data_IF_849648409813
#
_entry.id   IF_849648409813
#
_cell.length_a   1.000
_cell.length_b   1.000
_cell.length_c   1.000
_cell.angle_alpha   90.00
_cell.angle_beta   90.00
_cell.angle_gamma   90.00
#
_symmetry.space_group_name_H-M   'P 1'
#
loop_
_entity.id
_entity.type
_entity.pdbx_description
1 polymer ?
#
# COMPACT_ATOMS: atom_id res chain seq x y z
N UNK A 1 -4.83 -23.35 -12.23
CA UNK A 1 -3.88 -23.21 -12.10
C UNK A 1 -3.65 -22.27 -13.22
N UNK A 2 -3.07 -21.27 -12.98
CA UNK A 2 -2.74 -20.02 -14.56
C UNK A 2 -1.58 -20.61 -14.58
N UNK A 3 -2.07 -20.72 -16.31
CA UNK A 3 -1.30 -21.31 -17.31
C UNK A 3 -0.08 -20.05 -17.71
N UNK A 4 -0.08 -18.81 -17.13
CA UNK A 4 0.81 -17.90 -17.33
C UNK A 4 2.05 -17.81 -16.74
N UNK A 5 3.15 -18.38 -17.23
CA UNK A 5 4.22 -17.90 -16.88
C UNK A 5 5.05 -16.76 -16.29
N UNK A 6 3.73 -15.73 -16.40
CA UNK A 6 4.41 -14.03 -15.32
C UNK A 6 3.86 -14.61 -13.93
N UNK A 7 2.99 -15.64 -13.76
CA UNK A 7 2.38 -15.61 -12.49
C UNK A 7 3.11 -16.89 -11.58
N UNK A 8 4.39 -17.51 -12.51
CA UNK A 8 4.55 -19.05 -12.02
C UNK A 8 5.75 -18.34 -10.69
N UNK A 9 5.66 -19.27 -9.81
CA UNK A 9 6.54 -18.96 -8.90
C UNK A 9 6.15 -17.32 -7.68
N UNK A 10 5.10 -16.89 -7.92
CA UNK A 10 3.89 -15.85 -7.34
C UNK A 10 3.76 -16.69 -6.39
N UNK A 11 3.85 -15.79 -4.77
CA UNK A 11 3.04 -16.10 -3.77
C UNK A 11 2.30 -15.01 -3.29
N UNK A 12 1.30 -15.02 -2.50
CA UNK A 12 0.10 -13.79 -2.45
C UNK A 12 0.15 -14.04 -0.77
N UNK A 13 1.00 -13.08 0.54
CA UNK A 13 0.11 -13.06 1.54
C UNK A 13 -1.28 -12.32 1.97
N UNK A 14 -2.11 -12.36 2.39
CA UNK A 14 -3.44 -11.50 2.80
C UNK A 14 -3.49 -11.40 4.09
N UNK A 15 -3.15 -10.12 4.14
CA UNK A 15 -3.33 -10.13 5.74
C UNK A 15 -5.26 -9.42 5.96
N UNK A 16 -5.54 -9.98 6.69
CA UNK A 16 -7.35 -9.55 7.18
C UNK A 16 -7.21 -8.68 8.35
N UNK A 17 -6.73 -7.28 8.35
CA UNK A 17 -6.91 -7.13 9.75
C UNK A 17 -8.20 -6.10 10.32
N UNK A 18 -9.60 -6.97 11.29
CA UNK A 18 -10.66 -6.73 11.73
C UNK A 18 -10.24 -6.65 13.19
N UNK A 19 -10.61 -5.69 13.88
CA UNK A 19 -10.00 -6.06 15.35
C UNK A 19 -11.88 -6.86 15.95
N UNK A 20 -11.37 -7.99 16.53
CA UNK A 20 -12.66 -8.85 17.12
C UNK A 20 -12.63 -8.93 18.11
N UNK A 21 -13.18 -9.96 18.83
CA UNK A 21 -13.28 -10.50 20.19
C UNK A 21 -12.32 -11.41 20.27
N UNK A 22 -11.21 -11.46 20.94
CA UNK A 22 -10.11 -12.40 21.02
C UNK A 22 -9.40 -11.94 22.17
N UNK A 23 -8.88 -13.56 22.83
CA UNK A 23 -7.74 -12.92 23.86
C UNK A 23 -6.42 -13.12 23.47
N UNK A 24 -5.28 -13.47 24.49
CA UNK A 24 -3.77 -12.91 24.17
C UNK A 24 -3.62 -13.93 22.71
N UNK A 25 -2.39 -13.68 22.31
CA UNK A 25 -1.71 -14.15 20.58
C UNK A 25 -1.67 -15.77 21.03
N UNK A 26 -1.76 -16.54 20.09
CA UNK A 26 -1.91 -17.71 20.03
C UNK A 26 -0.15 -18.22 20.20
N UNK A 27 -0.02 -19.56 21.21
CA UNK A 27 1.09 -19.97 21.24
C UNK A 27 1.86 -20.53 19.75
N UNK A 28 1.83 -20.90 18.73
CA UNK A 28 2.48 -20.85 17.51
C UNK A 28 2.54 -19.99 17.17
N UNK A 29 2.23 -18.87 17.27
CA UNK A 29 2.50 -17.35 16.45
C UNK A 29 3.76 -16.38 17.28
N UNK A 30 3.46 -16.90 18.52
CA UNK A 30 4.58 -16.19 19.35
C UNK A 30 5.80 -17.00 19.41
N UNK A 31 5.61 -18.13 20.04
CA UNK A 31 6.74 -19.32 19.21
C UNK A 31 7.69 -19.12 18.00
N UNK A 32 6.36 -19.01 16.83
CA UNK A 32 7.16 -19.13 15.65
C UNK A 32 8.07 -17.61 15.59
N UNK A 33 7.77 -16.39 15.79
CA UNK A 33 8.36 -15.13 16.17
C UNK A 33 10.05 -14.96 16.92
N UNK A 34 9.57 -16.01 17.94
CA UNK A 34 10.81 -16.03 19.32
C UNK A 34 11.65 -17.04 18.40
N UNK A 35 11.71 -18.05 17.93
CA UNK A 35 12.36 -18.99 17.31
C UNK A 35 13.39 -18.28 16.21
N UNK A 36 12.73 -17.57 15.00
CA UNK A 36 13.08 -16.97 13.54
C UNK A 36 14.06 -16.11 14.69
N UNK A 37 13.56 -14.66 15.63
CA UNK A 37 14.39 -14.38 16.07
C UNK A 37 16.09 -14.61 17.09
N UNK A 38 15.57 -15.83 17.49
CA UNK A 38 17.02 -16.42 17.80
C UNK A 38 17.58 -17.16 16.76
N UNK A 39 17.09 -17.54 15.88
CA UNK A 39 18.21 -17.67 14.72
C UNK A 39 18.37 -16.75 13.93
N UNK A 40 17.99 -15.49 14.16
CA UNK A 40 18.57 -14.31 13.19
C UNK A 40 19.35 -14.01 14.41
N UNK A 41 19.77 -13.90 15.49
CA UNK A 41 20.48 -13.23 16.12
C UNK A 41 21.62 -14.42 16.37
N UNK A 42 21.85 -15.37 16.28
CA UNK A 42 22.71 -16.56 15.87
C UNK A 42 23.66 -16.44 14.74
N UNK A 43 22.88 -16.48 13.64
CA UNK A 43 23.55 -15.57 12.15
C UNK A 43 24.03 -14.26 12.58
N UNK A 44 23.34 -13.67 13.13
CA UNK A 44 24.44 -12.07 13.24
C UNK A 44 25.65 -12.26 13.87
N UNK A 45 26.03 -12.77 15.08
CA UNK A 45 26.88 -13.46 15.50
C UNK A 45 27.92 -13.99 15.00
N UNK A 46 27.40 -15.28 14.13
CA UNK A 46 28.41 -15.94 13.40
C UNK A 46 29.03 -14.79 12.02
N UNK A 47 27.89 -14.37 11.51
CA UNK A 47 28.45 -13.40 10.40
C UNK A 47 29.69 -12.34 10.83
N UNK A 48 29.52 -11.76 11.70
CA UNK A 48 30.96 -11.05 12.70
C UNK A 48 31.91 -11.86 12.68
N UNK A 49 31.96 -12.70 13.12
CA UNK A 49 32.92 -14.00 13.78
C UNK A 49 33.66 -14.10 12.65
N UNK A 50 32.88 -14.24 11.45
CA UNK A 50 33.24 -14.85 9.83
C UNK A 50 33.87 -13.65 9.59
N UNK A 51 33.81 -12.73 9.58
CA UNK A 51 34.02 -11.40 9.23
C UNK A 51 35.38 -10.66 10.12
N UNK A 52 35.43 -11.53 10.89
CA UNK A 52 37.11 -11.24 11.95
C UNK A 52 38.17 -12.37 11.35
N UNK A 53 37.80 -13.25 11.45
CA UNK A 53 38.45 -13.95 11.17
C UNK A 53 39.04 -14.52 9.45
N UNK A 54 37.82 -13.49 9.04
CA UNK A 54 38.63 -13.55 7.23
C UNK A 54 39.46 -12.41 7.31
N UNK A 55 39.05 -11.30 7.69
CA UNK A 55 40.17 -10.24 8.31
C UNK A 55 41.37 -10.74 8.47
N UNK A 56 41.80 -10.96 9.53
CA UNK A 56 42.67 -11.85 10.29
C UNK A 56 43.49 -12.42 9.21
N UNK A 57 43.19 -13.40 8.75
CA UNK A 57 43.73 -14.30 7.94
C UNK A 57 44.00 -13.51 6.37
N UNK A 58 43.64 -12.90 5.58
CA UNK A 58 44.17 -11.78 4.99
C UNK A 58 45.13 -11.01 5.15
N UNK A 59 44.83 -10.39 6.45
CA UNK A 59 46.41 -9.96 6.96
C UNK A 59 47.36 -10.62 6.80
N UNK A 60 47.10 -11.56 7.38
CA UNK A 60 48.90 -12.79 7.11
C UNK A 60 48.78 -13.58 5.66
N UNK A 61 48.45 -12.78 4.42
CA UNK A 61 48.39 -13.29 3.17
C UNK A 61 47.80 -14.59 3.15
N UNK A 62 46.92 -14.88 3.64
CA UNK A 62 46.43 -16.22 3.46
C UNK A 62 44.77 -16.01 2.86
N UNK A 63 44.59 -16.55 2.40
CA UNK A 63 42.56 -16.32 1.98
C UNK A 63 42.00 -17.94 2.55
N UNK A 64 40.85 -17.20 3.86
CA UNK A 64 40.78 -18.74 4.37
C UNK A 64 39.68 -19.49 3.55
N UNK A 65 40.21 -21.02 4.25
CA UNK A 65 38.47 -22.00 3.77
C UNK A 65 37.31 -21.95 4.29
N UNK A 66 36.50 -22.07 3.75
CA UNK A 66 34.74 -22.23 4.04
C UNK A 66 34.99 -23.06 5.74
N UNK A 67 35.51 -23.90 5.65
CA UNK A 67 35.88 -24.37 7.10
C UNK A 67 36.32 -23.78 8.15
N UNK A 68 37.29 -22.54 8.34
CA UNK A 68 38.17 -21.83 8.77
C UNK A 68 37.02 -20.53 9.08
N UNK A 69 35.96 -20.56 7.85
CA UNK A 69 35.36 -19.35 8.37
C UNK A 69 34.57 -19.79 9.30
N UNK A 70 33.79 -20.95 9.41
CA UNK A 70 32.63 -21.27 10.04
C UNK A 70 33.13 -22.15 11.14
N UNK A 71 32.89 -22.25 12.52
CA UNK A 71 33.84 -22.99 13.26
C UNK A 71 33.01 -24.51 13.70
N UNK A 72 33.01 -25.44 13.88
CA UNK A 72 32.34 -26.85 14.33
C UNK A 72 31.42 -26.05 15.15
N UNK A 73 31.70 -25.57 16.34
CA UNK A 73 30.52 -24.74 17.37
C UNK A 73 29.45 -24.00 16.78
N UNK A 74 30.38 -23.33 15.83
CA UNK A 74 28.88 -22.31 15.17
C UNK A 74 28.02 -23.06 14.58
N UNK A 75 28.76 -24.74 13.85
CA UNK A 75 27.83 -25.28 12.93
C UNK A 75 26.62 -25.85 13.85
N UNK A 76 27.34 -26.35 14.94
CA UNK A 76 26.41 -27.20 16.01
C UNK A 76 25.32 -26.33 16.28
N UNK A 77 25.41 -24.74 16.97
CA UNK A 77 24.85 -23.47 17.23
C UNK A 77 23.58 -23.42 16.10
N UNK A 78 23.98 -23.23 14.67
CA UNK A 78 22.96 -23.80 13.54
C UNK A 78 22.25 -24.45 13.92
N UNK A 79 22.62 -25.78 13.62
CA UNK A 79 22.06 -27.14 13.33
C UNK A 79 20.79 -27.47 14.63
N UNK A 80 21.17 -26.99 16.10
CA UNK A 80 20.10 -26.73 17.09
C UNK A 80 18.99 -25.76 16.65
N UNK A 81 19.53 -24.41 16.06
CA UNK A 81 18.43 -23.77 15.72
C UNK A 81 17.39 -24.20 14.70
N UNK A 82 17.86 -24.77 13.60
CA UNK A 82 17.15 -25.04 12.73
C UNK A 82 16.56 -26.71 13.16
N UNK A 83 16.91 -26.78 13.59
CA UNK A 83 15.84 -28.03 14.54
C UNK A 83 14.76 -27.66 15.56
N UNK A 84 15.02 -26.58 16.31
CA UNK A 84 13.75 -25.60 16.73
C UNK A 84 12.82 -25.13 15.92
N UNK A 85 13.07 -25.29 14.31
CA UNK A 85 12.42 -23.87 13.46
C UNK A 85 11.44 -25.16 13.04
N UNK A 86 11.92 -26.16 13.39
CA UNK A 86 10.98 -27.29 12.84
C UNK A 86 9.57 -27.61 13.14
N UNK A 87 8.48 -27.31 12.51
CA UNK A 87 7.04 -27.26 12.70
C UNK A 87 6.43 -28.96 12.22
N UNK A 88 5.27 -29.78 13.28
CA UNK A 88 4.57 -30.69 12.68
C UNK A 88 2.93 -29.84 12.10
N UNK A 89 2.65 -28.68 12.70
CA UNK A 89 1.79 -27.70 11.97
C UNK A 89 2.17 -26.90 11.24
N UNK A 90 1.05 -26.57 10.48
CA UNK A 90 0.31 -25.79 9.53
C UNK A 90 0.66 -24.44 9.85
N UNK A 91 1.67 -23.29 9.33
CA UNK A 91 1.08 -21.74 9.72
C UNK A 91 -0.47 -21.56 9.87
N UNK A 92 -0.48 -20.96 11.67
CA UNK A 92 -2.00 -20.43 11.89
C UNK A 92 -3.04 -19.67 10.55
N UNK A 93 -3.84 -19.36 10.64
CA UNK A 93 -4.49 -18.66 9.96
C UNK A 93 -5.00 -17.61 10.49
N UNK A 94 -5.14 -17.55 11.50
CA UNK A 94 -5.06 -16.01 13.19
C UNK A 94 -3.66 -16.37 13.64
N UNK A 95 -3.75 -15.02 14.50
CA UNK A 95 -2.68 -14.98 15.24
C UNK A 95 -2.83 -14.75 16.90
N UNK A 96 -4.51 -14.50 17.01
CA UNK A 96 -4.86 -14.63 18.33
C UNK A 96 -6.08 -15.94 19.04
N UNK A 97 -6.31 -16.29 19.68
CA UNK A 97 -7.49 -17.03 20.11
C UNK A 97 -8.25 -16.22 20.30
N UNK A 98 -9.22 -16.40 19.65
CA UNK A 98 -10.34 -15.56 19.41
C UNK A 98 -11.50 -16.15 20.58
N UNK A 99 -12.26 -15.54 20.77
CA UNK A 99 -13.01 -15.64 22.15
C UNK A 99 -14.57 -16.93 21.48
N UNK A 100 -14.72 -16.58 20.28
CA UNK A 100 -15.73 -17.80 19.77
C UNK A 100 -15.13 -17.45 18.62
N UNK A 101 -13.98 -18.89 17.96
CA UNK A 101 -13.39 -19.03 17.26
C UNK A 101 -14.53 -20.28 16.18
N UNK A 102 -15.62 -20.50 16.27
CA UNK A 102 -16.24 -21.37 15.74
C UNK A 102 -17.38 -20.49 15.13
N UNK A 103 -17.94 -19.62 15.21
CA UNK A 103 -18.62 -18.80 14.97
C UNK A 103 -18.16 -17.49 13.93
N UNK A 104 -17.00 -17.29 14.41
CA UNK A 104 -16.15 -16.27 13.61
C UNK A 104 -16.47 -16.36 12.06
N UNK A 105 -16.86 -15.39 11.83
CA UNK A 105 -17.09 -15.62 10.47
C UNK A 105 -16.11 -15.81 9.16
N UNK A 106 -14.86 -14.80 9.89
CA UNK A 106 -13.72 -14.84 8.70
C UNK A 106 -13.36 -16.24 8.45
N UNK A 107 -12.79 -16.82 10.04
CA UNK A 107 -12.53 -17.92 10.15
C UNK A 107 -13.34 -18.98 9.90
N UNK A 108 -14.29 -18.58 9.27
CA UNK A 108 -15.76 -19.55 8.89
C UNK A 108 -15.51 -19.58 7.27
N UNK A 109 -15.22 -18.69 6.98
CA UNK A 109 -14.83 -18.19 5.64
C UNK A 109 -13.56 -19.16 4.96
N UNK A 110 -12.51 -18.95 5.94
CA UNK A 110 -11.30 -19.65 5.66
C UNK A 110 -11.59 -20.81 5.29
N UNK A 111 -12.36 -21.49 6.14
CA UNK A 111 -12.58 -23.09 6.68
C UNK A 111 -13.38 -23.57 5.32
N UNK A 112 -14.59 -22.61 4.93
CA UNK A 112 -15.00 -23.17 3.91
C UNK A 112 -14.60 -23.17 2.75
N UNK A 113 -13.41 -21.95 2.07
CA UNK A 113 -12.78 -21.83 1.54
C UNK A 113 -11.66 -22.68 1.20
N UNK A 114 -11.28 -23.45 2.11
CA UNK A 114 -10.16 -24.62 2.47
C UNK A 114 -8.84 -23.39 2.52
N UNK A 115 -8.69 -22.25 3.02
CA UNK A 115 -7.60 -21.90 2.79
C UNK A 115 -6.86 -22.04 4.09
N UNK A 116 -5.96 -23.25 4.60
CA UNK A 116 -5.35 -23.64 5.73
C UNK A 116 -4.04 -23.06 5.37
N UNK A 117 -3.08 -22.34 5.08
CA UNK A 117 -1.79 -22.33 4.85
C UNK A 117 -0.83 -23.48 4.28
N UNK A 118 -1.55 -24.39 3.76
CA UNK A 118 -1.00 -25.56 3.02
C UNK A 118 0.12 -24.92 2.10
N UNK A 119 1.14 -26.45 2.01
CA UNK A 119 2.14 -25.58 1.38
C UNK A 119 2.49 -25.73 -0.31
N UNK A 120 1.08 -26.46 -0.45
CA UNK A 120 0.68 -25.87 -2.08
C UNK A 120 -0.49 -24.50 -2.35
N UNK A 121 -0.92 -24.08 -1.77
CA UNK A 121 -1.38 -22.90 -1.32
C UNK A 121 -0.47 -21.63 -1.59
N UNK A 122 -1.33 -20.85 -3.07
CA UNK A 122 -0.07 -19.97 -3.58
C UNK A 122 -0.40 -19.10 -3.03
N UNK A 123 -1.31 -18.51 -1.91
CA UNK A 123 -2.33 -17.20 -1.53
C UNK A 123 -2.48 -18.13 0.02
N UNK A 124 -1.41 -17.68 0.68
CA UNK A 124 -1.45 -17.86 2.10
C UNK A 124 -2.71 -16.67 2.88
N UNK A 125 -3.08 -16.95 4.13
CA UNK A 125 -4.13 -15.89 5.13
C UNK A 125 -3.39 -15.67 5.83
N UNK A 126 -3.56 -14.45 7.07
CA UNK A 126 -3.54 -14.07 8.03
C UNK A 126 -4.66 -13.34 8.56
N UNK A 127 -5.18 -13.41 9.52
CA UNK A 127 -6.21 -12.94 10.44
C UNK A 127 -5.04 -12.77 11.49
N UNK A 128 -5.75 -10.88 11.18
CA UNK A 128 -4.82 -10.56 12.66
C UNK A 128 -6.36 -9.65 13.30
N UNK A 129 -6.96 -10.42 14.15
CA UNK A 129 -7.63 -9.62 15.16
C UNK A 129 -7.65 -8.48 15.72
N UNK A 130 -6.65 -7.46 15.87
CA UNK A 130 -6.19 -6.54 16.83
C UNK A 130 -6.04 -5.59 15.70
N UNK A 131 -5.96 -4.54 15.93
CA UNK A 131 -5.39 -2.76 15.69
C UNK A 131 -4.06 -3.27 15.48
N UNK A 132 -3.21 -2.43 14.51
CA UNK A 132 -1.34 -3.03 14.12
C UNK A 132 -1.04 -2.05 15.30
N UNK A 133 0.12 -2.19 15.81
CA UNK A 133 0.71 -1.76 16.90
C UNK A 133 2.46 -2.02 16.65
N UNK A 134 3.16 -0.81 16.78
CA UNK A 134 5.02 -0.81 16.85
C UNK A 134 5.18 -1.73 18.07
N UNK A 135 4.31 -1.98 18.85
CA UNK A 135 4.48 -2.56 20.29
C UNK A 135 4.48 -3.72 20.92
N UNK A 136 3.54 -4.54 19.42
CA UNK A 136 2.93 -5.93 19.34
C UNK A 136 4.57 -6.38 19.24
N UNK A 137 4.35 -7.99 19.55
CA UNK A 137 5.97 -8.76 19.30
C UNK A 137 5.52 -9.45 18.11
N UNK A 138 4.74 -9.45 17.27
CA UNK A 138 4.22 -10.12 15.75
C UNK A 138 4.49 -9.87 14.82
N UNK A 139 3.99 -8.35 14.28
CA UNK A 139 4.45 -7.37 13.44
C UNK A 139 5.43 -6.33 13.86
N UNK A 140 5.07 -5.57 14.92
CA UNK A 140 5.71 -4.76 15.41
C UNK A 140 5.58 -3.74 14.24
N UNK A 141 4.72 -3.25 13.68
CA UNK A 141 4.53 -2.09 12.80
C UNK A 141 3.09 -1.05 12.98
N UNK A 142 3.42 0.13 12.80
CA UNK A 142 2.34 0.66 12.89
C UNK A 142 1.55 1.02 12.20
N UNK A 143 0.53 0.69 11.85
CA UNK A 143 -0.90 0.64 10.61
C UNK A 143 -0.46 1.46 9.06
N UNK A 144 0.19 2.63 9.62
CA UNK A 144 0.93 3.14 8.20
C UNK A 144 2.34 2.74 7.92
N UNK A 145 3.08 2.20 8.91
CA UNK A 145 4.17 1.42 7.81
C UNK A 145 3.85 0.01 7.33
N UNK A 146 2.92 -0.72 7.85
CA UNK A 146 2.40 -1.93 7.70
C UNK A 146 1.83 -1.55 6.19
N UNK A 147 1.22 -0.56 6.01
CA UNK A 147 0.30 0.10 5.11
C UNK A 147 1.48 0.12 3.89
N UNK A 148 2.50 0.73 4.13
CA UNK A 148 3.82 0.94 2.90
C UNK A 148 4.65 0.05 2.55
N UNK A 149 4.30 -1.09 3.61
CA UNK A 149 5.42 -2.56 3.51
C UNK A 149 4.23 -3.48 2.41
N UNK A 150 2.99 -2.85 2.07
CA UNK A 150 1.62 -3.54 1.24
C UNK A 150 1.76 -3.35 -0.23
N UNK A 151 1.77 -4.43 -0.50
CA UNK A 151 1.65 -4.10 -2.05
C UNK A 151 0.60 -3.63 -2.72
N UNK A 152 -1.04 -3.88 -2.20
CA UNK A 152 -1.89 -3.26 -2.70
C UNK A 152 -3.30 -3.67 -1.26
N UNK A 153 -3.74 -2.62 -1.05
CA UNK A 153 -5.06 -2.83 -0.56
C UNK A 153 -6.34 -3.48 -1.36
N UNK A 154 -7.30 -4.06 -0.23
CA UNK A 154 -8.19 -4.87 -1.34
C UNK A 154 -9.71 -4.25 -0.17
N UNK A 155 -10.47 -3.65 -0.77
CA UNK A 155 -11.87 -2.77 -0.10
C UNK A 155 -12.62 -3.10 -0.63
N UNK A 156 -13.41 -4.49 -0.89
CA UNK A 156 -14.85 -5.03 -1.48
C UNK A 156 -16.02 -4.16 -1.26
N UNK A 157 -16.17 -3.11 -0.33
CA UNK A 157 -16.86 -3.04 0.33
C UNK A 157 -18.47 -3.11 -0.31
N UNK A 158 -19.41 -3.09 0.41
CA UNK A 158 -20.92 -3.44 -0.10
C UNK A 158 -21.81 -2.12 0.08
N UNK A 159 -20.99 -1.58 1.53
CA UNK A 159 -21.47 -0.18 2.12
C UNK A 159 -20.74 0.64 2.93
N UNK A 160 -20.35 1.78 2.42
CA UNK A 160 -19.09 2.55 2.56
C UNK A 160 -19.70 3.74 1.93
N UNK A 161 -19.57 4.60 3.07
CA UNK A 161 -20.34 6.34 2.18
C UNK A 161 -19.19 6.87 1.71
N UNK A 162 -18.10 6.81 2.61
CA UNK A 162 -16.88 7.48 1.94
C UNK A 162 -15.86 6.52 1.62
N UNK A 163 -14.59 5.78 2.21
CA UNK A 163 -13.92 4.87 2.18
C UNK A 163 -12.27 5.76 2.07
N UNK A 164 -12.56 5.98 3.23
CA UNK A 164 -11.13 6.71 4.14
C UNK A 164 -9.55 5.89 3.95
N UNK A 165 -9.66 4.70 4.34
CA UNK A 165 -8.65 3.82 3.95
C UNK A 165 -8.14 3.06 2.05
N UNK A 166 -8.89 3.03 1.35
CA UNK A 166 -8.70 3.41 0.10
C UNK A 166 -8.16 4.46 -0.28
N UNK A 167 -8.18 5.88 0.74
CA UNK A 167 -8.04 6.96 0.47
C UNK A 167 -6.59 7.11 0.70
N UNK A 168 -6.77 6.62 1.55
CA UNK A 168 -5.07 6.71 2.75
C UNK A 168 -4.19 6.03 2.00
N UNK A 169 -4.85 4.90 1.52
CA UNK A 169 -3.39 4.01 0.70
C UNK A 169 -2.79 4.59 -0.32
N UNK A 170 -4.12 5.35 -1.29
CA UNK A 170 -3.46 6.52 -2.24
C UNK A 170 -2.47 7.36 -1.82
N UNK A 171 -2.71 8.30 -0.77
CA UNK A 171 -1.95 9.30 -0.62
C UNK A 171 -0.36 8.39 -0.23
N UNK A 172 -0.65 7.21 0.46
CA UNK A 172 0.71 6.66 0.40
C UNK A 172 1.52 5.83 -0.64
N UNK A 173 0.90 6.25 -2.26
CA UNK A 173 0.97 5.81 -3.17
C UNK A 173 0.92 3.88 -3.29
N UNK A 174 0.14 3.19 -2.63
CA UNK A 174 0.07 2.00 -2.48
C UNK A 174 -1.66 1.59 -3.36
N UNK A 175 -1.55 1.18 -4.22
CA UNK A 175 -2.52 0.93 -5.32
C UNK A 175 -3.56 0.42 -4.35
N UNK A 176 -4.62 0.03 -5.25
CA UNK A 176 -6.08 -0.15 -4.67
C UNK A 176 -7.58 -0.64 -5.13
N UNK A 177 -7.78 -1.66 -4.45
CA UNK A 177 -9.15 -2.15 -5.21
C UNK A 177 -10.39 -2.06 -4.00
N UNK A 178 -11.56 -1.35 -5.02
CA UNK A 178 -12.32 -0.77 -4.37
C UNK A 178 -13.71 -0.71 -5.02
N UNK A 179 -15.06 -0.29 -4.72
CA UNK A 179 -16.11 -0.57 -5.67
C UNK A 179 -17.11 0.57 -5.38
N UNK A 180 -18.33 0.66 -6.99
CA UNK A 180 -18.35 1.43 -7.14
C UNK A 180 -19.95 1.71 -6.58
N UNK A 181 -19.80 1.03 -5.19
CA UNK A 181 -20.28 1.69 -4.08
C UNK A 181 -20.18 2.41 -2.75
N UNK A 182 -18.75 2.67 -2.88
CA UNK A 182 -18.45 3.25 -2.36
C UNK A 182 -18.12 4.30 -2.69
N UNK A 183 -17.83 5.60 -1.77
CA UNK A 183 -17.99 7.45 -2.25
C UNK A 183 -16.64 7.42 -2.68
N UNK A 184 -15.20 6.62 -2.66
CA UNK A 184 -14.49 6.85 -3.13
C UNK A 184 -14.16 5.94 -3.92
N UNK A 185 -15.01 5.28 -4.83
CA UNK A 185 -14.62 4.63 -5.34
C UNK A 185 -15.61 5.55 -6.74
N UNK A 186 -17.11 5.85 -5.92
CA UNK A 186 -18.01 6.86 -7.36
C UNK A 186 -16.37 8.03 -7.49
N UNK A 187 -16.30 8.74 -6.44
CA UNK A 187 -14.95 9.97 -6.98
C UNK A 187 -14.29 9.70 -7.87
N UNK A 188 -13.65 8.62 -7.47
CA UNK A 188 -12.58 8.20 -8.50
C UNK A 188 -12.93 8.10 -9.99
N UNK A 189 -14.02 7.09 -10.58
CA UNK A 189 -14.71 7.14 -11.56
C UNK A 189 -15.63 7.92 -12.30
N UNK A 190 -15.71 9.54 -11.50
CA UNK A 190 -16.18 10.40 -11.92
C UNK A 190 -14.93 11.65 -12.36
N UNK A 191 -13.47 11.68 -11.35
CA UNK A 191 -12.67 12.74 -11.70
C UNK A 191 -11.20 12.14 -12.43
N UNK A 192 -11.49 10.94 -12.45
CA UNK A 192 -10.11 10.32 -12.92
C UNK A 192 -10.04 9.11 -14.03
N UNK A 193 -10.24 9.82 -15.12
CA UNK A 193 -10.05 9.00 -16.39
C UNK A 193 -8.94 7.69 -16.35
N UNK A 194 -9.60 6.60 -16.74
CA UNK A 194 -8.19 5.25 -16.77
C UNK A 194 -7.64 4.88 -15.66
N UNK A 195 -8.48 5.29 -14.60
CA UNK A 195 -7.98 4.92 -12.82
C UNK A 195 -7.12 4.00 -12.74
N UNK A 196 -7.56 2.64 -13.54
CA UNK A 196 -6.83 1.62 -13.44
C UNK A 196 -5.19 1.68 -13.93
N UNK A 197 -4.56 2.19 -14.70
CA UNK A 197 -3.40 2.81 -14.86
C UNK A 197 -2.54 3.42 -13.66
N UNK A 198 -3.68 4.49 -13.01
CA UNK A 198 -3.14 5.10 -11.59
C UNK A 198 -3.05 3.80 -10.51
N UNK A 199 -3.45 2.89 -10.63
CA UNK A 199 -3.71 1.69 -9.76
C UNK A 199 -4.99 2.17 -9.06
N UNK A 200 -5.61 2.50 -9.29
CA UNK A 200 -6.90 2.73 -8.53
C UNK A 200 -8.07 1.71 -9.07
N UNK A 201 -8.43 0.58 -8.85
CA UNK A 201 -9.41 -0.42 -9.20
C UNK A 201 -10.50 -0.62 -8.85
N UNK A 202 -11.51 -0.52 -9.42
CA UNK A 202 -13.18 -0.31 -8.66
C UNK A 202 -13.92 -1.54 -9.31
N UNK A 203 -14.33 -2.38 -8.42
CA UNK A 203 -15.07 -3.30 -9.03
C UNK A 203 -16.30 -3.47 -9.00
N UNK A 204 -16.85 -3.64 -9.86
CA UNK A 204 -18.67 -3.35 -10.28
C UNK A 204 -19.58 -4.26 -9.42
N UNK A 205 -20.15 -3.82 -8.08
CA UNK A 205 -20.76 -4.34 -7.50
C UNK A 205 -22.84 -3.57 -7.04
N UNK A 206 -22.56 -2.97 -8.05
CA UNK A 206 -23.89 -2.31 -8.42
C UNK A 206 -24.75 -3.06 -9.44
N UNK A 207 -23.95 -3.07 -10.57
CA UNK A 207 -24.66 -3.56 -11.63
C UNK A 207 -24.72 -5.18 -12.38
N UNK A 208 -23.50 -5.85 -11.34
CA UNK A 208 -23.01 -7.19 -11.51
C UNK A 208 -24.02 -8.08 -10.26
N UNK A 209 -24.08 -9.02 -10.94
CA UNK A 209 -24.51 -10.01 -9.49
C UNK A 209 -23.03 -10.67 -9.07
N UNK A 210 -23.42 -11.13 -7.55
CA UNK A 210 -21.99 -11.28 -6.64
C UNK A 210 -21.10 -12.24 -7.21
N UNK A 211 -21.62 -13.11 -8.24
CA UNK A 211 -20.50 -14.28 -8.33
C UNK A 211 -19.37 -13.56 -9.78
N UNK A 212 -20.20 -12.60 -10.39
CA UNK A 212 -19.21 -11.69 -11.13
C UNK A 212 -18.66 -10.73 -10.60
N UNK A 213 -19.01 -10.17 -9.71
CA UNK A 213 -18.17 -9.41 -8.76
C UNK A 213 -17.29 -10.01 -8.35
N UNK A 214 -17.10 -11.50 -8.05
CA UNK A 214 -15.81 -11.79 -7.37
C UNK A 214 -15.08 -12.50 -8.14
N UNK A 215 -15.76 -13.05 -9.50
CA UNK A 215 -14.54 -13.13 -10.62
C UNK A 215 -14.01 -11.86 -10.83
N UNK A 216 -14.38 -10.51 -11.64
CA UNK A 216 -13.92 -9.59 -12.01
C UNK A 216 -12.95 -8.82 -10.53
N UNK A 217 -13.05 -9.33 -9.12
CA UNK A 217 -12.11 -9.22 -8.16
C UNK A 217 -10.88 -10.46 -8.45
N UNK A 218 -10.83 -11.23 -8.68
CA UNK A 218 -10.01 -12.31 -8.87
C UNK A 218 -9.18 -12.13 -9.98
N UNK A 219 -9.67 -11.33 -11.25
CA UNK A 219 -9.48 -11.08 -12.11
C UNK A 219 -8.25 -10.04 -12.08
N UNK A 220 -8.51 -9.06 -11.17
CA UNK A 220 -7.63 -7.68 -10.89
C UNK A 220 -6.47 -8.11 -10.48
N UNK A 221 -6.58 -9.35 -9.21
CA UNK A 221 -5.83 -9.51 -8.44
C UNK A 221 -4.93 -10.32 -9.19
N UNK A 222 -5.30 -11.22 -10.10
CA UNK A 222 -4.33 -12.58 -10.85
C UNK A 222 -3.49 -11.54 -11.86
N UNK A 223 -4.31 -10.34 -12.52
CA UNK A 223 -3.72 -9.06 -13.67
C UNK A 223 -2.64 -8.45 -12.73
N UNK A 224 -2.74 -8.05 -11.49
CA UNK A 224 -1.81 -7.70 -10.49
C UNK A 224 -0.71 -8.37 -10.53
N UNK A 225 -0.91 -9.92 -9.85
CA UNK A 225 0.50 -10.93 -9.68
C UNK A 225 1.18 -11.12 -11.11
N UNK A 226 0.75 -10.48 -12.27
CA UNK A 226 1.60 -10.72 -13.82
C UNK A 226 2.33 -9.59 -13.19
N UNK A 227 2.33 -8.51 -13.00
CA UNK A 227 3.50 -7.47 -13.41
C UNK A 227 4.64 -7.95 -12.53
N UNK A 228 6.09 -6.89 -12.98
CA UNK A 228 7.35 -7.42 -12.64
C UNK A 228 7.05 -6.36 -11.41
N UNK A 229 8.42 -6.55 -11.05
CA UNK A 229 9.13 -5.45 -9.65
C UNK A 229 9.03 -3.86 -10.61
N UNK A 230 9.66 -3.64 -11.56
CA UNK A 230 9.60 -2.05 -12.59
C UNK A 230 8.58 -1.53 -12.63
N UNK A 231 7.15 -2.89 -13.21
CA UNK A 231 5.88 -2.05 -13.33
C UNK A 231 5.08 -1.97 -12.17
N UNK A 232 5.73 -2.75 -10.81
CA UNK A 232 4.70 -2.03 -9.28
C UNK A 232 5.17 -1.33 -8.99
N UNK A 233 6.69 -0.28 -9.14
CA UNK A 233 7.19 0.71 -8.79
C UNK A 233 6.74 1.79 -9.72
N UNK A 234 6.47 1.78 -11.17
CA UNK A 234 5.83 2.49 -11.70
C UNK A 234 4.45 2.79 -11.42
N UNK A 235 3.45 1.62 -11.20
CA UNK A 235 2.22 1.84 -10.81
C UNK A 235 2.35 2.64 -9.91
N UNK A 236 2.84 2.75 -8.58
CA UNK A 236 2.78 2.79 -7.39
C UNK A 236 3.14 4.80 -7.38
N UNK A 237 4.36 5.20 -7.80
CA UNK A 237 4.20 6.34 -8.47
C UNK A 237 3.43 7.22 -8.80
N UNK A 238 2.39 6.93 -10.02
CA UNK A 238 1.24 7.22 -10.93
C UNK A 238 0.18 6.88 -9.51
N UNK A 239 -0.03 6.01 -8.60
CA UNK A 239 -1.17 6.24 -7.62
C UNK A 239 -0.95 7.33 -6.71
N UNK A 240 0.34 7.57 -6.22
CA UNK A 240 0.77 8.95 -5.48
C UNK A 240 0.40 10.39 -6.09
N UNK A 241 0.57 10.31 -7.33
CA UNK A 241 0.16 11.39 -7.73
C UNK A 241 -1.18 11.68 -7.47
N UNK A 242 -2.22 10.73 -7.54
CA UNK A 242 -3.43 11.29 -7.02
C UNK A 242 -3.64 11.90 -5.93
N UNK A 243 -2.90 11.69 -5.25
CA UNK A 243 -2.80 12.42 -3.62
C UNK A 243 -3.26 13.43 -3.48
N UNK A 244 -2.91 14.52 -4.31
CA UNK A 244 -2.99 15.82 -4.58
C UNK A 244 -4.96 16.25 -4.81
N UNK A 245 -5.36 15.39 -5.65
CA UNK A 245 -6.99 15.82 -5.86
C UNK A 245 -7.59 15.13 -4.58
N UNK A 246 -7.13 14.31 -3.54
CA UNK A 246 -7.19 14.12 -1.97
C UNK A 246 -7.28 15.14 -1.39
N UNK A 247 -6.54 15.82 -1.16
CA UNK A 247 -6.16 16.60 -0.92
C UNK A 247 -7.26 18.19 0.14
N UNK A 248 -7.41 18.38 0.84
CA UNK A 248 -8.26 19.81 1.34
C UNK A 248 -8.39 20.75 0.68
N UNK A 249 -7.11 21.29 0.31
CA UNK A 249 -6.95 22.05 -0.92
C UNK A 249 -7.59 22.23 -1.83
N UNK A 250 -7.82 20.78 -2.74
CA UNK A 250 -8.94 20.91 -3.66
C UNK A 250 -10.00 20.68 -3.24
N UNK A 251 -10.64 19.69 -2.15
CA UNK A 251 -12.09 19.11 -1.96
C UNK A 251 -12.15 20.14 -1.13
N UNK A 252 -11.56 21.17 0.00
CA UNK A 252 -12.71 22.58 0.58
C UNK A 252 -13.55 23.08 -0.87
N UNK A 253 -12.77 23.49 -2.24
CA UNK A 253 -13.29 23.85 -2.91
C UNK A 253 -15.13 23.68 -2.85
N UNK A 254 -15.32 22.38 -2.47
CA UNK A 254 -16.69 22.00 -2.65
C UNK A 254 -17.73 22.46 -1.51
N UNK A 255 -16.76 22.68 -0.15
CA UNK A 255 -17.60 23.63 0.72
C UNK A 255 -17.69 24.53 0.19
N UNK A 256 -16.68 25.70 -0.22
CA UNK A 256 -17.20 27.00 -0.12
C UNK A 256 -18.26 26.93 -1.20
N UNK A 257 -18.42 26.51 -2.45
CA UNK A 257 -19.44 25.83 -3.36
C UNK A 257 -20.74 25.93 -2.38
N UNK A 258 -20.70 25.35 -1.77
CA UNK A 258 -21.91 24.53 -0.72
C UNK A 258 -22.02 26.02 -0.31
N UNK A 259 -21.75 26.80 0.62
CA UNK A 259 -21.97 28.17 0.98
C UNK A 259 -22.33 29.08 0.55
N UNK A 260 -21.74 29.14 -0.62
CA UNK A 260 -22.09 30.33 -2.32
C UNK A 260 -23.49 29.87 -1.86
N UNK A 261 -23.79 28.58 -2.50
CA UNK A 261 -25.01 28.21 -2.99
C UNK A 261 -25.99 28.61 -2.01
N UNK A 262 -26.09 28.08 -0.94
CA UNK A 262 -26.99 28.41 0.23
C UNK A 262 -26.91 30.21 0.56
N UNK A 263 -26.35 30.74 0.95
CA UNK A 263 -26.21 32.10 0.38
C UNK A 263 -26.91 32.48 -1.08
N UNK A 264 -27.27 32.61 -1.98
CA UNK A 264 -27.61 32.20 -3.16
C UNK A 264 -29.35 32.52 -3.28
N UNK A 265 -29.14 31.04 -2.58
CA UNK A 265 -30.62 30.98 -2.23
C UNK A 265 -31.57 31.88 -1.35
N UNK A 266 -30.73 32.39 -0.18
CA UNK A 266 -31.34 33.28 0.77
C UNK A 266 -30.90 34.83 0.08
N UNK A 267 -30.55 35.04 -0.53
CA UNK A 267 -30.04 35.98 -0.97
C UNK A 267 -30.12 36.49 -2.35
N UNK A 268 -31.01 36.42 -3.49
CA UNK A 268 -30.71 36.54 -4.88
C UNK A 268 -29.47 37.24 -5.26
N UNK A 269 -29.46 38.43 -4.96
CA UNK A 269 -28.66 39.76 -4.92
C UNK A 269 -27.61 39.44 -4.52
N UNK A 270 -27.02 38.62 -4.31
CA UNK A 270 -25.71 38.26 -3.27
C UNK A 270 -24.68 38.75 -4.20
N UNK A 271 -24.27 38.67 -5.44
CA UNK A 271 -23.12 38.94 -6.00
C UNK A 271 -22.96 40.54 -6.18
N UNK A 272 -24.36 41.42 -5.85
CA UNK A 272 -24.82 42.61 -6.31
C UNK A 272 -24.24 43.31 -4.80
N UNK A 273 -24.57 42.59 -3.10
CA UNK A 273 -24.22 42.86 -2.06
C UNK A 273 -23.05 42.68 -1.74
N UNK A 274 -21.81 41.47 -2.00
CA UNK A 274 -20.56 41.38 -2.19
C UNK A 274 -19.54 42.65 -2.58
N UNK A 275 -20.35 42.93 -4.35
CA UNK A 275 -19.70 43.81 -5.02
C UNK A 275 -19.40 45.40 -4.29
N UNK A 276 -20.78 45.59 -3.61
CA UNK A 276 -20.77 46.93 -2.84
C UNK A 276 -20.09 46.89 -1.67
N UNK A 277 -20.30 45.62 -0.77
CA UNK A 277 -19.35 45.41 0.27
C UNK A 277 -17.69 45.44 0.18
N UNK A 278 -17.17 45.04 -1.24
CA UNK A 278 -16.26 45.09 -1.36
C UNK A 278 -15.49 46.30 -1.37
N UNK A 279 -16.21 47.30 -2.12
CA UNK A 279 -16.12 48.64 -2.74
C UNK A 279 -16.04 49.67 -1.35
N UNK A 280 -16.39 49.39 -0.62
CA UNK A 280 -16.88 49.84 0.91
C UNK A 280 -15.68 49.67 1.57
N UNK A 281 -15.09 48.07 1.15
CA UNK A 281 -13.56 48.12 2.33
C UNK A 281 -12.58 48.83 1.86
N UNK A 282 -12.14 49.39 3.34
CA UNK A 282 -11.00 50.60 3.18
C UNK A 282 -9.85 49.43 2.72
N UNK A 283 -8.55 50.23 2.04
CA UNK A 283 -7.86 49.37 1.56
C UNK A 283 -6.95 49.11 2.95
N UNK A 284 -6.22 47.88 3.05
CA UNK A 284 -5.55 47.71 4.24
C UNK A 284 -4.28 48.64 4.18
N UNK A 285 -4.02 49.24 5.23
CA UNK A 285 -2.83 50.11 5.37
C UNK A 285 -1.36 49.75 5.18
N UNK A 286 -1.53 48.09 5.00
CA UNK A 286 -0.09 47.67 5.11
C UNK A 286 0.40 47.29 3.20
N UNK A 287 -0.73 47.45 2.31
CA UNK A 287 -0.69 47.16 0.85
C UNK A 287 -0.09 47.99 0.58
N UNK A 288 1.27 47.56 -0.37
CA UNK A 288 2.21 48.65 -0.69
C UNK A 288 1.67 49.22 -2.35
N UNK A 289 1.73 50.52 -2.22
CA UNK A 289 1.34 51.27 -3.50
C UNK A 289 1.60 50.96 -4.87
N UNK A 290 1.03 50.08 -5.59
CA UNK A 290 0.86 49.75 -6.83
C UNK A 290 1.94 50.87 -7.97
N UNK A 291 2.77 50.49 -8.21
CA UNK A 291 3.67 51.34 -9.33
C UNK A 291 3.03 51.46 -10.73
N UNK A 292 2.75 52.40 -11.22
CA UNK A 292 1.67 52.97 -12.22
C UNK A 292 3.52 52.69 -13.01
N UNK A 293 3.00 52.03 -14.18
CA UNK A 293 4.92 50.93 -14.97
C UNK A 293 4.99 51.89 -16.00
N UNK A 294 6.59 51.31 -16.00
CA UNK A 294 7.09 51.86 -17.14
C UNK A 294 8.60 50.54 -17.13
N UNK A 295 8.15 49.68 -18.42
CA UNK A 295 9.07 49.21 -18.89
C UNK A 295 10.85 48.55 -18.38
N UNK A 296 10.44 47.32 -18.79
CA UNK A 296 11.89 46.59 -19.78
C UNK A 296 13.18 45.94 -18.90
N UNK A 297 13.00 44.61 -18.90
CA UNK A 297 14.46 44.03 -18.11
C UNK A 297 14.60 42.51 -17.83
N UNK A 298 14.82 41.90 -19.80
CA UNK A 298 15.41 40.27 -19.55
C UNK A 298 15.06 38.88 -19.13
N UNK A 299 15.16 38.01 -19.48
CA UNK A 299 14.43 36.82 -19.08
C UNK A 299 16.20 35.81 -18.81
N UNK A 300 16.19 35.05 -17.69
CA UNK A 300 16.74 34.22 -17.05
C UNK A 300 16.17 32.72 -17.68
N UNK A 301 16.78 32.49 -18.20
CA UNK A 301 17.32 30.59 -18.30
C UNK A 301 17.37 30.00 -17.67
N UNK A 302 16.71 28.70 -17.38
CA UNK A 302 16.82 27.80 -16.63
C UNK A 302 17.28 26.14 -17.62
N UNK A 303 18.55 26.15 -17.35
CA UNK A 303 18.93 24.87 -17.55
C UNK A 303 18.06 23.65 -16.98
N UNK A 304 17.77 22.62 -18.19
CA UNK A 304 17.55 21.51 -17.97
C UNK A 304 17.46 21.14 -19.25
N UNK A 305 18.78 19.94 -19.18
CA UNK A 305 19.32 18.65 -20.09
C UNK A 305 19.10 18.03 -19.17
N UNK A 306 18.66 16.48 -18.98
CA UNK A 306 18.65 15.55 -19.89
C UNK A 306 17.90 14.32 -19.05
N UNK A 307 17.11 13.75 -19.86
CA UNK A 307 16.29 12.40 -19.73
C UNK A 307 14.45 12.33 -20.86
N UNK A 308 14.36 13.27 -21.19
CA UNK A 308 13.28 13.21 -22.27
C UNK A 308 13.14 12.76 -23.68
N UNK A 309 14.52 12.09 -24.15
CA UNK A 309 14.38 11.54 -25.54
C UNK A 309 13.60 10.22 -25.79
N UNK A 310 14.15 9.28 -24.66
CA UNK A 310 13.63 7.93 -24.83
C UNK A 310 11.75 7.72 -24.45
N UNK A 311 11.63 8.79 -23.43
CA UNK A 311 10.35 8.83 -22.65
C UNK A 311 9.70 9.81 -23.79
N UNK A 312 9.95 10.35 -24.78
CA UNK A 312 9.44 11.19 -26.06
C UNK A 312 9.02 10.15 -26.74
N UNK A 313 10.14 8.81 -27.25
CA UNK A 313 9.84 7.88 -28.16
C UNK A 313 8.51 6.52 -28.06
N UNK A 314 8.53 6.29 -26.76
CA UNK A 314 7.65 5.54 -25.98
C UNK A 314 6.25 6.45 -26.41
N UNK A 315 6.32 7.64 -26.17
CA UNK A 315 4.75 8.17 -25.83
C UNK A 315 4.33 8.26 -27.27
N UNK A 316 5.07 8.44 -28.47
CA UNK A 316 5.04 7.91 -30.00
C UNK A 316 4.47 7.49 -30.00
N UNK A 317 5.17 6.31 -30.04
CA UNK A 317 4.47 5.00 -30.20
C UNK A 317 3.38 3.95 -29.60
N UNK A 318 2.64 4.91 -28.57
CA UNK A 318 1.46 4.47 -28.06
C UNK A 318 0.07 5.54 -28.38
N UNK A 319 0.36 6.81 -29.40
CA UNK A 319 -0.50 7.72 -29.87
C UNK A 319 -0.75 6.95 -31.72
N UNK A 320 -0.14 6.09 -32.18
CA UNK A 320 -0.19 6.04 -33.68
C UNK A 320 -0.86 4.44 -33.64
N UNK A 321 -1.22 3.84 -32.75
CA UNK A 321 -2.30 2.98 -33.29
C UNK A 321 -3.71 3.63 -32.78
N UNK A 322 -4.65 3.78 -33.68
CA UNK A 322 -5.88 4.05 -34.09
C UNK A 322 -5.88 5.38 -35.24
N UNK A 323 -5.51 5.02 -36.21
CA UNK A 323 -6.01 5.69 -37.79
C UNK A 323 -6.23 4.66 -38.64
#
# INVERSE_FOLDING_TARGET
VSTDKRTQGVTVIAFIIYPAAANSFNVDSLRGQAITKQLRDSIQHIKDNIGSRLFESCLQGHIPDANELISPEERVQLKRCLLSSKRDTLPPICTHNMVDDANDQVLNAFRRCQLFNSDHDRVKVIFHPEFLSSASPLIGLDYEDFVRGCHMGVFPSYYEPWGYTPAECTVRGIPSITTNLSGFGCFIEKQVPDHDNYGIFVVDRRFKRSDESIQQLADILLNYCSLNRRQRVILRNRTERLSELLDWKTLGGLYREARRMALKKLHPDLEIKLSEALAKMPRPLSAPSTPRGSAHGSPNESDNESDTAEQVEHENIHWHIEG
#
